data_IF_995810385658
#
_entry.id   IF_995810385658
#
_cell.length_a   1.000
_cell.length_b   1.000
_cell.length_c   1.000
_cell.angle_alpha   90.00
_cell.angle_beta   90.00
_cell.angle_gamma   90.00
#
_symmetry.space_group_name_H-M   'P 1'
#
loop_
_entity.id
_entity.type
_entity.pdbx_description
1 polymer ?
#
# COMPACT_ATOMS: atom_id res chain seq x y z
N UNK A 1 2.53 -24.10 -21.66
CA UNK A 1 4.02 -23.44 -21.59
C UNK A 1 4.31 -22.54 -20.50
N UNK A 2 5.42 -22.34 -19.70
CA UNK A 2 5.58 -21.44 -18.65
C UNK A 2 6.04 -20.47 -19.06
N UNK A 3 5.49 -18.87 -18.75
CA UNK A 3 6.20 -17.90 -18.67
C UNK A 3 6.47 -17.18 -17.73
N UNK A 4 7.78 -16.81 -17.39
CA UNK A 4 8.68 -16.31 -16.25
C UNK A 4 8.76 -14.68 -16.63
N UNK A 5 8.02 -14.28 -15.53
CA UNK A 5 8.43 -12.81 -15.41
C UNK A 5 9.48 -12.40 -14.74
N UNK A 6 10.49 -11.71 -14.72
CA UNK A 6 11.59 -10.92 -14.17
C UNK A 6 11.28 -9.38 -14.17
N UNK A 7 10.33 -9.26 -13.02
CA UNK A 7 10.65 -7.65 -12.48
C UNK A 7 12.09 -6.95 -12.40
N UNK A 8 12.94 -5.74 -12.67
CA UNK A 8 13.98 -5.51 -12.77
C UNK A 8 13.85 -3.95 -12.55
N UNK A 9 14.89 -3.40 -11.83
CA UNK A 9 15.09 -2.37 -11.13
C UNK A 9 16.85 -2.08 -10.50
N UNK A 10 17.25 -1.88 -11.49
CA UNK A 10 18.88 -1.57 -11.03
C UNK A 10 19.55 -3.17 -10.83
N UNK A 11 19.34 -4.43 -11.86
CA UNK A 11 19.73 -5.54 -11.93
C UNK A 11 20.89 -6.30 -12.78
N UNK A 12 21.73 -4.87 -13.53
CA UNK A 12 22.37 -5.30 -15.04
C UNK A 12 23.45 -6.18 -14.48
N UNK A 13 23.96 -6.55 -13.16
CA UNK A 13 24.95 -7.10 -12.69
C UNK A 13 24.66 -8.26 -12.29
N UNK A 14 23.38 -8.87 -12.35
CA UNK A 14 22.31 -9.81 -12.00
C UNK A 14 21.88 -11.00 -13.46
N UNK A 15 21.64 -10.12 -14.29
CA UNK A 15 21.23 -10.97 -15.39
C UNK A 15 22.03 -11.69 -16.11
N UNK A 16 23.37 -11.39 -16.58
CA UNK A 16 24.32 -11.88 -16.89
C UNK A 16 24.66 -13.65 -16.35
N UNK A 17 24.18 -13.31 -15.03
CA UNK A 17 24.35 -14.91 -14.53
C UNK A 17 22.86 -15.84 -14.13
N UNK A 18 22.03 -14.80 -13.99
CA UNK A 18 21.00 -15.22 -13.64
C UNK A 18 20.29 -16.25 -14.73
N UNK A 19 20.40 -15.40 -15.98
CA UNK A 19 19.09 -15.94 -17.07
C UNK A 19 20.14 -17.33 -17.66
N UNK A 20 21.34 -17.58 -17.96
CA UNK A 20 21.69 -18.35 -18.46
C UNK A 20 21.29 -19.99 -16.97
N UNK A 21 21.43 -19.76 -15.55
CA UNK A 21 20.65 -20.65 -14.58
C UNK A 21 19.27 -20.95 -14.69
N UNK A 22 18.58 -19.79 -15.11
CA UNK A 22 17.19 -20.08 -15.11
C UNK A 22 16.59 -21.19 -16.44
N UNK A 23 17.77 -20.73 -17.75
CA UNK A 23 17.04 -21.38 -19.09
C UNK A 23 17.67 -23.27 -18.63
N UNK A 24 18.99 -23.26 -18.15
CA UNK A 24 19.60 -24.69 -17.42
C UNK A 24 18.18 -25.34 -16.47
N UNK A 25 17.86 -24.71 -15.43
CA UNK A 25 16.62 -24.97 -14.19
C UNK A 25 15.60 -25.77 -15.52
N UNK A 26 15.34 -25.04 -16.34
CA UNK A 26 14.02 -24.65 -16.78
C UNK A 26 14.06 -25.81 -18.39
N UNK A 27 15.55 -26.64 -18.93
CA UNK A 27 16.11 -27.61 -20.28
C UNK A 27 14.83 -28.29 -20.50
N UNK A 28 14.16 -28.86 -19.67
CA UNK A 28 13.05 -29.82 -19.77
C UNK A 28 11.35 -29.19 -19.80
N UNK A 29 11.62 -28.06 -19.95
CA UNK A 29 10.18 -27.39 -19.76
C UNK A 29 9.81 -26.05 -20.92
N UNK A 30 8.83 -26.25 -21.94
CA UNK A 30 8.83 -25.22 -22.58
C UNK A 30 8.59 -23.72 -22.02
N UNK A 31 8.93 -23.22 -22.24
CA UNK A 31 9.18 -21.84 -21.36
C UNK A 31 9.94 -20.41 -22.16
N UNK A 32 9.26 -19.43 -21.47
CA UNK A 32 9.66 -17.78 -22.21
C UNK A 32 9.98 -17.37 -20.84
N UNK A 33 10.89 -16.53 -21.04
CA UNK A 33 11.10 -15.34 -20.03
C UNK A 33 10.65 -13.80 -20.57
N UNK A 34 10.50 -13.04 -19.41
CA UNK A 34 9.94 -11.66 -20.04
C UNK A 34 10.68 -11.01 -19.09
N UNK A 35 11.76 -10.37 -18.97
CA UNK A 35 12.47 -8.94 -18.18
C UNK A 35 11.35 -7.60 -18.31
N UNK A 36 10.71 -7.66 -17.10
CA UNK A 36 10.44 -6.24 -16.96
C UNK A 36 10.87 -5.11 -16.50
N UNK A 37 11.29 -4.26 -16.99
CA UNK A 37 12.31 -3.07 -16.38
C UNK A 37 11.97 -2.11 -16.29
N UNK A 38 12.00 -0.70 -15.29
CA UNK A 38 11.33 0.12 -15.17
C UNK A 38 12.50 1.28 -15.47
N UNK A 39 13.00 1.40 -16.13
CA UNK A 39 13.60 2.21 -17.04
C UNK A 39 14.95 2.27 -16.48
N UNK A 40 15.46 1.23 -15.33
CA UNK A 40 16.62 1.32 -15.03
C UNK A 40 18.01 2.31 -15.09
N UNK A 41 18.53 3.01 -14.42
CA UNK A 41 19.19 4.48 -14.58
C UNK A 41 20.73 3.61 -15.35
N UNK A 42 21.10 2.05 -14.53
CA UNK A 42 22.08 1.23 -14.86
C UNK A 42 21.78 0.92 -15.99
N UNK A 43 21.13 0.86 -16.80
CA UNK A 43 21.01 0.20 -18.52
C UNK A 43 20.29 -1.33 -17.73
N UNK A 44 20.40 -1.98 -16.81
CA UNK A 44 19.51 -3.51 -17.07
C UNK A 44 18.96 -3.97 -18.00
N UNK A 45 17.77 -2.84 -18.78
CA UNK A 45 17.21 -3.30 -20.32
C UNK A 45 17.65 -3.28 -21.39
N UNK A 46 18.65 -3.00 -21.23
CA UNK A 46 19.88 -3.01 -22.50
C UNK A 46 20.58 -4.03 -22.52
N UNK A 47 21.49 -4.50 -20.95
CA UNK A 47 22.08 -5.75 -21.06
C UNK A 47 21.51 -6.81 -21.20
N UNK A 48 19.75 -6.90 -20.78
CA UNK A 48 18.41 -8.07 -21.02
C UNK A 48 18.76 -7.92 -22.85
N UNK A 49 18.34 -6.85 -23.38
CA UNK A 49 18.22 -7.23 -24.55
C UNK A 49 19.51 -7.46 -25.42
N UNK A 50 20.42 -7.28 -25.21
CA UNK A 50 22.09 -8.01 -25.83
C UNK A 50 22.02 -9.49 -25.28
N UNK A 51 21.67 -9.57 -23.86
CA UNK A 51 20.90 -11.05 -23.72
C UNK A 51 20.27 -11.83 -24.57
N UNK A 52 19.16 -11.12 -24.60
CA UNK A 52 17.69 -12.11 -25.54
C UNK A 52 17.97 -12.03 -27.23
N UNK A 53 18.90 -11.42 -27.70
CA UNK A 53 20.04 -11.81 -29.20
C UNK A 53 20.90 -13.56 -28.86
N UNK A 54 21.42 -13.76 -27.47
CA UNK A 54 22.21 -14.57 -27.23
C UNK A 54 21.37 -16.06 -26.89
N UNK A 55 20.12 -15.90 -26.11
CA UNK A 55 19.56 -16.61 -25.86
C UNK A 55 18.11 -16.78 -26.50
N UNK A 56 17.92 -16.34 -26.99
CA UNK A 56 15.92 -16.50 -28.33
C UNK A 56 14.94 -16.57 -27.28
N UNK A 57 14.84 -17.08 -26.17
CA UNK A 57 13.65 -17.22 -25.16
C UNK A 57 13.33 -16.20 -24.13
N UNK A 58 14.61 -15.39 -24.55
CA UNK A 58 13.76 -14.32 -23.45
C UNK A 58 13.38 -12.85 -24.18
N UNK A 59 12.58 -12.15 -23.22
CA UNK A 59 11.74 -10.58 -23.65
C UNK A 59 11.92 -9.70 -22.90
N UNK A 60 12.15 -8.69 -23.51
CA UNK A 60 11.99 -7.18 -22.49
C UNK A 60 10.95 -6.47 -22.81
N UNK A 61 10.58 -5.92 -21.71
CA UNK A 61 9.81 -4.75 -21.83
C UNK A 61 10.29 -3.66 -20.65
N UNK A 62 10.47 -2.31 -21.35
CA UNK A 62 11.11 -1.04 -20.92
C UNK A 62 9.90 -0.38 -20.72
N UNK A 63 9.69 -0.12 -19.57
CA UNK A 63 8.60 0.70 -18.80
C UNK A 63 9.69 2.11 -18.45
N UNK A 64 9.20 3.18 -19.67
CA UNK A 64 9.27 4.53 -19.44
C UNK A 64 8.43 5.51 -18.40
N UNK A 65 9.04 6.67 -17.55
CA UNK A 65 8.09 6.86 -16.79
C UNK A 65 6.61 6.32 -15.89
N UNK A 66 6.49 4.62 -15.52
CA UNK A 66 6.12 3.62 -15.17
C UNK A 66 7.04 3.04 -14.04
N UNK A 67 6.81 3.16 -12.59
CA UNK A 67 6.81 2.50 -11.67
C UNK A 67 6.21 1.79 -11.06
N UNK A 68 7.07 0.20 -10.37
CA UNK A 68 6.15 -0.48 -9.39
C UNK A 68 6.37 -1.97 -9.74
N UNK A 69 6.49 -2.70 -8.30
CA UNK A 69 6.40 -4.34 -8.62
C UNK A 69 5.48 -4.82 -9.30
N UNK A 70 4.53 -4.79 -8.63
CA UNK A 70 3.25 -5.09 -8.85
C UNK A 70 2.15 -5.05 -10.02
N UNK A 71 2.79 -3.52 -10.65
CA UNK A 71 2.28 -3.08 -12.00
C UNK A 71 3.15 -3.82 -12.66
N UNK A 72 4.50 -4.16 -12.85
CA UNK A 72 5.45 -4.83 -13.84
C UNK A 72 4.91 -6.40 -14.04
N UNK A 73 4.66 -7.29 -12.77
CA UNK A 73 4.52 -8.40 -12.87
C UNK A 73 3.02 -8.31 -13.93
N UNK A 74 2.17 -7.60 -13.38
CA UNK A 74 1.07 -7.34 -14.12
C UNK A 74 1.40 -7.50 -15.78
N UNK A 75 1.57 -6.74 -15.87
CA UNK A 75 2.54 -6.11 -17.71
C UNK A 75 2.97 -7.45 -17.95
N UNK A 76 4.01 -7.63 -17.25
CA UNK A 76 4.84 -8.89 -17.79
C UNK A 76 3.41 -10.45 -17.81
N UNK A 77 2.39 -10.76 -17.07
CA UNK A 77 1.65 -11.50 -17.34
C UNK A 77 0.71 -11.16 -18.46
N UNK A 78 0.38 -9.80 -19.27
CA UNK A 78 -0.43 -9.52 -19.80
C UNK A 78 0.48 -10.15 -20.97
N UNK A 79 1.46 -9.58 -21.31
CA UNK A 79 2.28 -9.87 -22.61
C UNK A 79 2.93 -10.98 -22.56
N UNK A 80 2.93 -12.36 -21.59
CA UNK A 80 2.81 -13.74 -21.67
C UNK A 80 1.92 -14.60 -22.91
N UNK A 81 2.80 -15.62 -22.82
CA UNK A 81 1.83 -16.46 -24.31
C UNK A 81 1.38 -17.83 -23.36
N UNK A 82 1.71 -18.10 -22.36
CA UNK A 82 1.97 -19.36 -21.46
C UNK A 82 0.86 -19.40 -20.59
N UNK A 83 0.42 -20.75 -20.39
CA UNK A 83 -0.71 -20.87 -19.67
C UNK A 83 0.10 -21.15 -18.26
N UNK A 84 1.00 -21.21 -17.94
CA UNK A 84 1.08 -20.89 -16.27
C UNK A 84 2.17 -19.88 -16.69
N UNK A 85 1.54 -18.86 -15.51
CA UNK A 85 2.75 -17.22 -15.09
C UNK A 85 3.45 -17.95 -13.70
N UNK A 86 4.43 -17.38 -14.16
CA UNK A 86 5.26 -17.45 -13.02
C UNK A 86 6.40 -16.00 -12.43
N UNK A 87 6.96 -15.64 -11.49
CA UNK A 87 7.25 -14.09 -10.91
C UNK A 87 8.51 -14.98 -10.50
N UNK A 88 9.50 -14.30 -10.25
CA UNK A 88 11.15 -14.53 -9.67
C UNK A 88 11.41 -13.26 -9.59
N UNK A 89 12.01 -12.89 -8.57
CA UNK A 89 13.01 -11.73 -8.13
C UNK A 89 14.10 -12.15 -9.16
N UNK A 90 14.99 -11.05 -9.40
CA UNK A 90 16.23 -10.92 -10.34
C UNK A 90 17.25 -10.61 -9.57
N UNK A 91 17.36 -10.81 -8.47
CA UNK A 91 18.66 -10.41 -7.19
C UNK A 91 19.66 -12.07 -6.76
N UNK A 92 18.71 -13.22 -7.67
CA UNK A 92 19.79 -14.38 -7.55
C UNK A 92 19.35 -14.69 -6.00
N UNK A 93 18.31 -14.51 -5.28
CA UNK A 93 18.09 -15.10 -3.58
C UNK A 93 16.90 -16.13 -3.74
N UNK A 94 16.27 -16.48 -4.83
CA UNK A 94 15.27 -17.15 -5.42
C UNK A 94 16.79 -18.84 -6.06
N UNK A 95 15.55 -19.88 -5.84
CA UNK A 95 16.46 -20.95 -6.17
C UNK A 95 15.72 -21.14 -7.68
N UNK A 96 16.37 -21.40 -8.71
CA UNK A 96 15.89 -21.51 -9.77
C UNK A 96 15.57 -22.80 -10.12
N UNK A 97 16.22 -23.79 -9.58
CA UNK A 97 15.77 -25.40 -9.53
C UNK A 97 14.02 -25.50 -9.46
N UNK A 98 13.59 -24.90 -8.25
CA UNK A 98 12.23 -24.64 -7.70
C UNK A 98 11.18 -24.20 -9.13
N UNK A 99 11.95 -23.61 -9.63
CA UNK A 99 11.08 -23.29 -11.49
C UNK A 99 9.97 -24.21 -11.79
N UNK A 100 10.57 -25.27 -12.19
CA UNK A 100 10.31 -26.44 -12.91
C UNK A 100 9.06 -27.36 -11.90
N UNK A 101 9.69 -27.53 -10.89
CA UNK A 101 8.39 -27.82 -9.50
C UNK A 101 7.13 -26.66 -9.14
N UNK A 102 7.61 -25.94 -9.26
CA UNK A 102 5.98 -24.56 -9.11
C UNK A 102 5.45 -24.83 -10.38
N UNK A 103 5.98 -24.79 -11.61
CA UNK A 103 5.22 -25.41 -13.07
C UNK A 103 4.21 -26.75 -12.80
N UNK A 104 5.25 -27.63 -12.69
CA UNK A 104 4.17 -28.73 -12.33
C UNK A 104 3.47 -28.79 -11.58
N UNK A 105 3.22 -28.35 -10.55
CA UNK A 105 2.06 -28.10 -9.18
C UNK A 105 1.02 -27.69 -9.82
N UNK A 106 0.76 -26.63 -10.82
CA UNK A 106 0.08 -25.70 -11.53
C UNK A 106 -0.04 -26.28 -12.53
N UNK A 107 0.27 -27.02 -13.68
CA UNK A 107 -0.34 -27.72 -14.28
C UNK A 107 -0.75 -29.30 -13.76
N UNK A 108 -0.67 -29.76 -12.49
CA UNK A 108 -1.18 -30.65 -11.84
C UNK A 108 -2.45 -30.72 -11.28
N UNK A 109 -2.61 -29.74 -10.41
CA UNK A 109 -3.34 -29.19 -9.72
C UNK A 109 -4.08 -27.75 -9.92
N UNK A 110 -3.98 -27.57 -10.83
CA UNK A 110 -4.37 -25.96 -11.02
C UNK A 110 -4.25 -24.87 -10.19
N UNK A 111 -4.61 -23.88 -9.93
CA UNK A 111 -4.59 -22.24 -8.63
C UNK A 111 -3.30 -21.81 -9.15
N UNK A 112 -2.99 -22.19 -7.86
CA UNK A 112 -1.36 -21.07 -7.45
C UNK A 112 -0.11 -22.34 -6.45
N UNK A 113 1.20 -21.93 -7.25
CA UNK A 113 1.91 -22.54 -6.37
C UNK A 113 2.99 -21.76 -5.93
N UNK A 114 3.40 -21.72 -4.99
CA UNK A 114 4.51 -20.52 -4.26
C UNK A 114 5.82 -21.31 -3.40
N UNK A 115 6.97 -20.55 -3.85
CA UNK A 115 8.05 -20.52 -3.50
C UNK A 115 7.73 -20.35 -1.68
N UNK A 116 7.66 -21.21 -0.78
CA UNK A 116 7.57 -20.58 0.56
C UNK A 116 8.60 -20.97 2.06
N UNK A 117 9.07 -20.05 2.14
CA UNK A 117 10.42 -19.79 3.26
C UNK A 117 9.73 -20.25 4.52
N UNK A 118 8.46 -20.57 4.41
CA UNK A 118 8.06 -20.62 5.91
C UNK A 118 7.24 -22.00 6.69
N UNK A 119 7.01 -23.26 5.17
CA UNK A 119 6.59 -24.56 5.39
C UNK A 119 8.00 -25.69 5.58
N UNK A 120 7.40 -26.85 5.75
CA UNK A 120 8.50 -27.29 6.32
C UNK A 120 9.26 -27.92 5.21
N UNK A 121 11.02 -27.40 5.32
CA UNK A 121 11.81 -27.53 4.99
C UNK A 121 12.45 -25.76 4.37
N UNK A 122 11.84 -25.22 4.21
CA UNK A 122 12.02 -24.04 3.73
C UNK A 122 12.81 -22.92 4.92
N UNK A 123 13.71 -22.54 4.18
CA UNK A 123 14.28 -21.44 5.34
C UNK A 123 14.28 -19.27 4.72
N UNK A 124 14.95 -19.04 5.50
CA UNK A 124 14.99 -17.65 5.76
C UNK A 124 16.65 -17.09 5.10
N UNK A 125 17.36 -17.96 5.63
CA UNK A 125 19.23 -18.71 5.23
C UNK A 125 19.51 -17.40 6.33
N UNK A 126 20.58 -16.47 5.83
CA UNK A 126 21.03 -15.60 7.48
C UNK A 126 20.51 -14.22 7.01
N UNK A 127 18.95 -14.30 7.65
CA UNK A 127 18.70 -12.72 7.63
C UNK A 127 19.73 -12.19 9.27
N UNK A 128 19.49 -10.98 9.14
CA UNK A 128 18.75 -10.17 9.89
C UNK A 128 17.65 -10.65 11.06
N UNK A 129 18.28 -10.61 12.27
CA UNK A 129 17.18 -11.25 13.04
C UNK A 129 16.08 -10.20 13.46
N UNK A 130 16.05 -9.04 13.26
CA UNK A 130 15.60 -7.28 13.01
C UNK A 130 14.15 -7.62 11.60
N UNK A 131 15.15 -8.03 10.89
CA UNK A 131 14.32 -7.73 9.17
C UNK A 131 13.26 -8.92 9.59
N UNK A 132 13.80 -9.97 9.97
CA UNK A 132 13.42 -11.41 10.25
C UNK A 132 11.83 -11.17 11.51
N UNK A 133 11.67 -10.45 12.20
CA UNK A 133 10.95 -10.17 12.94
C UNK A 133 9.90 -9.25 12.52
N UNK A 134 10.18 -8.15 11.93
CA UNK A 134 9.43 -6.94 11.19
C UNK A 134 8.59 -8.02 10.13
N UNK A 135 9.21 -9.28 9.24
CA UNK A 135 8.58 -9.57 8.24
C UNK A 135 7.65 -10.75 8.54
N UNK A 136 7.65 -11.14 9.98
CA UNK A 136 6.82 -12.36 10.51
C UNK A 136 6.24 -11.24 10.94
N UNK A 137 5.66 -10.71 11.45
CA UNK A 137 4.87 -9.47 12.18
C UNK A 137 3.97 -8.87 10.96
N UNK A 138 4.57 -8.70 9.88
CA UNK A 138 3.73 -8.49 8.47
C UNK A 138 2.79 -9.39 8.04
N UNK A 139 3.77 -10.32 7.65
CA UNK A 139 3.15 -11.62 7.19
C UNK A 139 2.02 -11.74 8.44
N UNK A 140 1.88 -12.53 9.94
CA UNK A 140 0.80 -12.29 10.35
C UNK A 140 -0.28 -11.46 10.63
N UNK A 141 -0.07 -9.77 10.35
CA UNK A 141 -1.15 -9.22 10.11
C UNK A 141 -1.45 -9.08 8.23
N UNK A 142 -1.07 -9.57 7.23
CA UNK A 142 -1.57 -10.00 6.44
C UNK A 142 -2.36 -11.46 6.41
N UNK A 143 -2.38 -12.51 7.38
CA UNK A 143 -2.81 -13.50 7.56
C UNK A 143 -4.12 -13.54 7.87
N UNK A 144 -4.33 -12.62 9.46
CA UNK A 144 -5.10 -12.11 10.07
C UNK A 144 -6.41 -11.56 9.26
N UNK A 145 -5.96 -10.63 8.54
CA UNK A 145 -6.85 -9.39 8.17
C UNK A 145 -7.06 -10.26 6.62
N UNK A 146 -6.48 -10.12 5.90
CA UNK A 146 -7.10 -11.28 4.29
C UNK A 146 -7.86 -12.15 4.79
N UNK A 147 -7.42 -13.26 5.20
CA UNK A 147 -7.69 -14.45 5.35
C UNK A 147 -7.63 -15.38 4.31
N UNK A 148 -6.31 -15.32 4.14
CA UNK A 148 -5.27 -16.24 3.14
C UNK A 148 -4.93 -17.48 3.33
N UNK A 149 -5.22 -18.44 2.61
CA UNK A 149 -4.75 -19.72 2.52
C UNK A 149 -3.07 -20.31 2.08
N UNK A 150 -2.27 -19.29 2.44
CA UNK A 150 -0.89 -19.83 2.32
C UNK A 150 -0.05 -19.33 3.53
N UNK A 151 1.10 -19.87 4.14
CA UNK A 151 2.03 -19.93 5.25
C UNK A 151 2.98 -18.61 4.86
N UNK A 152 3.37 -18.31 3.30
CA UNK A 152 4.07 -17.19 3.03
C UNK A 152 3.34 -16.67 1.54
N UNK A 153 2.60 -15.66 2.30
CA UNK A 153 1.53 -15.14 1.10
C UNK A 153 2.37 -13.86 0.16
N UNK A 154 3.47 -13.63 1.12
CA UNK A 154 4.52 -12.19 0.77
C UNK A 154 5.78 -13.08 -0.40
N UNK A 155 5.45 -14.27 -0.49
CA UNK A 155 6.83 -14.38 -1.47
C UNK A 155 6.74 -13.91 -2.59
N UNK A 156 7.75 -13.25 -3.34
CA UNK A 156 8.16 -13.11 -4.65
C UNK A 156 8.29 -14.28 -5.31
N UNK A 157 8.26 -15.40 -5.27
CA UNK A 157 8.33 -16.21 -6.14
C UNK A 157 7.40 -17.55 -5.98
N UNK A 158 6.27 -17.61 -7.48
CA UNK A 158 5.19 -18.23 -7.27
C UNK A 158 5.04 -18.51 -8.87
N UNK A 159 4.05 -19.51 -8.88
CA UNK A 159 3.31 -19.34 -10.50
C UNK A 159 2.03 -19.60 -10.33
N UNK A 160 0.79 -19.19 -11.37
CA UNK A 160 -0.38 -19.28 -11.12
C UNK A 160 -0.62 -19.53 -12.27
N UNK A 161 -1.96 -20.45 -12.56
CA UNK A 161 -3.06 -21.11 -13.44
C UNK A 161 -3.25 -19.29 -14.37
N UNK A 162 -3.10 -19.40 -15.46
CA UNK A 162 -3.18 -17.84 -16.66
C UNK A 162 -4.57 -17.83 -16.30
N UNK A 163 -5.69 -18.61 -16.15
CA UNK A 163 -7.15 -18.86 -16.13
C UNK A 163 -7.39 -17.75 -14.70
N UNK A 164 -7.05 -18.35 -13.45
CA UNK A 164 -6.97 -17.71 -12.57
C UNK A 164 -6.47 -16.40 -12.00
N UNK A 165 -5.60 -16.08 -12.93
CA UNK A 165 -4.71 -14.73 -13.16
C UNK A 165 -6.21 -14.24 -13.66
N UNK A 166 -6.11 -14.02 -14.83
CA UNK A 166 -7.71 -13.71 -15.80
C UNK A 166 -8.84 -12.88 -14.79
N UNK A 167 -9.01 -14.06 -14.22
CA UNK A 167 -10.54 -13.92 -13.51
C UNK A 167 -10.55 -12.61 -12.46
N UNK A 168 -9.07 -12.57 -11.76
CA UNK A 168 -8.86 -11.57 -10.67
C UNK A 168 -8.53 -10.76 -11.08
N UNK A 169 -7.77 -10.42 -12.05
CA UNK A 169 -7.03 -9.02 -12.94
C UNK A 169 -8.05 -7.96 -12.79
N UNK A 170 -9.11 -8.08 -13.04
CA UNK A 170 -9.86 -6.39 -12.61
C UNK A 170 -9.74 -5.91 -11.37
N UNK A 171 -9.45 -7.02 -10.37
CA UNK A 171 -9.83 -6.72 -9.15
C UNK A 171 -8.45 -6.57 -8.34
N UNK A 172 -7.37 -6.31 -8.98
CA UNK A 172 -6.01 -6.20 -8.95
C UNK A 172 -5.68 -4.72 -8.67
N UNK A 173 -5.08 -4.49 -7.41
CA UNK A 173 -3.91 -3.32 -6.95
C UNK A 173 -3.01 -3.14 -7.90
N UNK A 174 -2.69 -2.37 -8.76
CA UNK A 174 -1.52 -2.60 -9.96
C UNK A 174 -0.38 -1.35 -8.78
N UNK A 175 -0.85 -1.06 -7.76
CA UNK A 175 -0.12 0.19 -6.93
C UNK A 175 0.33 -1.27 -5.82
N UNK A 176 1.85 -1.33 -5.65
CA UNK A 176 2.20 -1.66 -4.52
C UNK A 176 3.38 -2.91 -4.62
N UNK A 177 3.81 -3.72 -4.09
CA UNK A 177 4.73 -4.89 -3.86
C UNK A 177 4.89 -5.85 -3.67
N UNK A 178 3.33 -6.23 -3.54
CA UNK A 178 3.46 -7.68 -2.97
C UNK A 178 1.85 -8.15 -3.63
N UNK A 179 1.80 -8.27 -5.01
CA UNK A 179 1.38 -8.87 -5.99
C UNK A 179 0.59 -10.38 -5.54
N UNK A 180 1.48 -10.97 -4.65
CA UNK A 180 0.66 -12.42 -4.41
C UNK A 180 0.09 -12.42 -3.33
N UNK A 181 0.05 -11.68 -2.31
CA UNK A 181 -1.10 -11.42 -1.30
C UNK A 181 -2.09 -10.72 -1.90
N UNK A 182 -2.15 -9.76 -3.02
CA UNK A 182 -3.18 -9.35 -3.80
C UNK A 182 -4.00 -10.52 -4.55
N UNK A 183 -3.41 -10.98 -5.17
CA UNK A 183 -3.97 -12.68 -6.00
C UNK A 183 -4.49 -13.07 -4.78
N UNK A 184 -3.79 -13.42 -3.80
CA UNK A 184 -4.81 -14.77 -2.87
C UNK A 184 -5.87 -14.21 -2.41
N UNK A 185 -5.74 -12.72 -1.73
CA UNK A 185 -7.23 -11.95 -1.67
C UNK A 185 -7.98 -12.16 -2.64
N UNK A 186 -7.51 -12.24 -3.61
CA UNK A 186 -8.74 -11.75 -4.92
C UNK A 186 -9.24 -13.50 -5.68
N UNK A 187 -8.69 -14.34 -5.68
CA UNK A 187 -8.70 -15.84 -5.77
C UNK A 187 -10.28 -16.20 -5.31
N UNK A 188 -11.20 -17.33 -5.85
CA UNK A 188 -12.21 -17.71 -5.16
C UNK A 188 -10.90 -19.23 -4.10
N UNK A 189 -11.75 -18.75 -2.71
CA UNK A 189 -11.48 -19.26 -1.52
C UNK A 189 -11.31 -21.00 -1.67
N UNK A 190 -11.99 -21.54 -3.31
CA UNK A 190 -11.89 -22.63 -4.00
C UNK A 190 -10.37 -23.09 -4.16
N UNK A 191 -9.61 -22.29 -4.93
CA UNK A 191 -8.41 -22.30 -5.26
C UNK A 191 -7.02 -23.05 -4.88
N UNK A 192 -7.20 -24.12 -5.34
CA UNK A 192 -5.85 -24.61 -4.88
C UNK A 192 -4.36 -23.99 -4.47
N UNK A 193 -3.90 -23.69 -3.56
CA UNK A 193 -2.94 -23.01 -3.06
C UNK A 193 -1.74 -24.36 -2.62
N UNK A 194 -1.04 -24.73 -3.43
CA UNK A 194 0.45 -25.34 -2.68
C UNK A 194 1.70 -24.74 -2.39
N UNK A 195 2.71 -24.87 -1.62
CA UNK A 195 3.52 -24.22 -1.01
C UNK A 195 4.85 -25.33 -1.10
N UNK A 196 5.77 -24.99 -1.80
CA UNK A 196 6.72 -25.95 -2.03
C UNK A 196 8.02 -25.23 -0.89
N UNK A 197 8.95 -25.89 -0.42
CA UNK A 197 9.72 -25.34 0.43
C UNK A 197 11.09 -24.68 -0.50
N UNK A 198 11.69 -23.79 0.15
CA UNK A 198 13.36 -23.09 -0.71
C UNK A 198 13.88 -22.71 0.75
N UNK A 199 14.94 -22.56 0.18
CA UNK A 199 15.75 -21.59 0.85
C UNK A 199 16.38 -20.22 0.49
N UNK A 200 16.11 -19.34 1.07
CA UNK A 200 16.02 -18.12 0.56
C UNK A 200 18.01 -17.03 0.64
N UNK A 201 18.82 -17.03 -0.45
CA UNK A 201 19.64 -16.96 -0.40
C UNK A 201 20.30 -15.83 -0.08
N UNK A 202 20.96 -15.35 0.32
CA UNK A 202 21.68 -13.86 -0.11
C UNK A 202 21.95 -13.36 -0.91
N UNK A 203 21.42 -12.15 -0.73
CA UNK A 203 21.66 -11.02 -1.98
C UNK A 203 23.48 -11.38 -2.83
N UNK A 204 23.14 -11.65 -3.90
CA UNK A 204 25.18 -11.51 -4.49
C UNK A 204 25.10 -9.90 -4.89
N UNK A 205 24.52 -9.14 -5.38
CA UNK A 205 24.84 -7.60 -5.39
C UNK A 205 23.83 -6.27 -5.37
N UNK A 206 23.59 -5.37 -5.40
CA UNK A 206 23.18 -4.58 -5.09
C UNK A 206 22.12 -4.44 -3.59
N UNK A 207 21.51 -3.15 -3.04
CA UNK A 207 20.75 -2.54 -2.14
C UNK A 207 19.17 -3.02 -2.12
N UNK A 208 18.93 -3.13 -0.78
CA UNK A 208 17.63 -3.40 -0.42
C UNK A 208 16.79 -2.43 -0.74
N UNK A 209 15.25 -2.73 -1.95
CA UNK A 209 14.69 -1.80 -1.99
C UNK A 209 13.56 -1.05 -1.39
N UNK A 210 13.20 -1.84 0.30
CA UNK A 210 12.72 -1.81 1.11
C UNK A 210 12.76 -0.32 1.56
N UNK A 211 11.62 0.62 1.14
CA UNK A 211 12.21 1.59 1.84
C UNK A 211 11.17 1.36 2.85
N UNK A 212 10.86 2.79 3.85
CA UNK A 212 9.57 3.48 4.82
C UNK A 212 8.65 3.89 4.07
N UNK A 213 8.59 4.13 2.66
CA UNK A 213 7.15 4.89 1.38
C UNK A 213 6.64 2.94 1.43
N UNK A 214 7.61 2.13 1.38
CA UNK A 214 6.88 0.97 0.68
C UNK A 214 6.32 0.25 2.03
N UNK A 215 7.38 0.54 3.10
CA UNK A 215 6.34 -0.30 4.71
C UNK A 215 4.69 0.28 4.83
N UNK A 216 4.96 1.66 4.26
CA UNK A 216 3.42 2.46 4.23
C UNK A 216 2.35 2.02 3.00
N UNK A 217 2.87 2.09 2.19
CA UNK A 217 1.76 1.34 1.51
C UNK A 217 1.61 0.45 1.28
N UNK A 218 2.17 -0.73 1.95
CA UNK A 218 1.93 -2.30 2.90
C UNK A 218 1.07 -2.10 3.38
N UNK A 219 0.57 -1.09 4.67
CA UNK A 219 0.26 -0.90 5.67
C UNK A 219 -1.72 -0.41 5.15
N UNK A 220 -1.35 0.66 4.29
CA UNK A 220 -2.84 1.22 3.70
C UNK A 220 -3.41 0.12 2.65
N UNK A 221 -2.29 -0.82 2.04
CA UNK A 221 -3.05 -1.89 1.10
C UNK A 221 -3.80 -2.94 2.25
N UNK A 222 -2.94 -3.39 3.19
CA UNK A 222 -4.05 -3.76 4.21
C UNK A 222 -4.90 -3.19 4.68
N UNK A 223 -5.40 -2.38 5.47
CA UNK A 223 -5.96 -1.66 5.18
C UNK A 223 -7.20 -1.80 4.43
N UNK A 224 -6.90 -1.48 2.94
CA UNK A 224 -8.29 -1.11 2.27
C UNK A 224 -8.89 -2.16 1.58
N UNK A 225 -7.58 -3.59 1.73
CA UNK A 225 -8.65 -4.70 1.87
C UNK A 225 -9.34 -5.19 3.20
N UNK A 226 -9.49 -5.37 4.12
CA UNK A 226 -10.10 -5.15 5.69
C UNK A 226 -11.04 -4.65 5.67
N UNK A 227 -11.01 -3.28 6.03
CA UNK A 227 -11.97 -2.59 6.19
C UNK A 227 -12.05 -1.26 4.81
N UNK A 228 -11.45 -1.15 4.44
CA UNK A 228 -11.57 -0.30 3.19
C UNK A 228 -12.80 0.09 2.96
N UNK A 229 -13.19 -1.24 2.58
CA UNK A 229 -15.02 -0.90 1.79
C UNK A 229 -16.01 -0.20 3.01
N UNK A 230 -15.94 -0.32 4.27
CA UNK A 230 -16.61 -0.01 5.40
C UNK A 230 -16.03 1.42 5.67
N UNK A 231 -14.94 1.58 5.75
CA UNK A 231 -14.54 3.04 6.06
C UNK A 231 -13.13 3.50 5.54
N UNK A 232 -13.22 4.45 4.73
CA UNK A 232 -12.14 4.90 3.70
C UNK A 232 -11.28 5.50 4.58
N UNK A 233 -9.70 5.05 3.88
CA UNK A 233 -8.60 5.09 4.60
C UNK A 233 -8.62 6.87 4.40
N UNK A 234 -8.99 7.64 3.80
CA UNK A 234 -9.24 9.37 3.77
C UNK A 234 -9.67 9.78 5.17
N UNK A 235 -11.07 9.08 5.39
CA UNK A 235 -11.71 9.10 6.40
C UNK A 235 -10.84 9.04 7.89
N UNK A 236 -9.82 8.19 7.99
CA UNK A 236 -9.21 7.50 8.89
C UNK A 236 -8.27 8.61 9.10
N UNK A 237 -7.33 8.73 8.17
CA UNK A 237 -6.54 10.35 8.48
C UNK A 237 -7.27 11.94 8.16
N UNK A 238 -8.16 12.00 8.28
CA UNK A 238 -8.90 13.23 8.31
C UNK A 238 -9.49 12.98 10.24
N UNK A 239 -9.54 12.19 11.19
CA UNK A 239 -9.94 12.06 11.93
C UNK A 239 -8.26 12.16 12.65
N UNK A 240 -7.34 11.76 12.14
CA UNK A 240 -6.21 11.70 12.82
C UNK A 240 -5.41 13.09 12.70
N UNK A 241 -5.86 13.95 11.68
CA UNK A 241 -5.11 15.08 11.78
C UNK A 241 -6.26 16.07 12.36
N UNK A 242 -7.64 15.91 12.54
CA UNK A 242 -8.54 16.33 13.78
C UNK A 242 -8.29 16.41 15.50
N UNK A 243 -7.74 15.38 15.54
CA UNK A 243 -7.43 14.68 17.14
C UNK A 243 -5.57 15.42 17.05
N UNK A 244 -4.86 15.62 16.18
CA UNK A 244 -4.02 16.28 16.66
C UNK A 244 -4.17 18.11 16.01
N UNK A 245 -5.31 18.59 15.58
CA UNK A 245 -5.77 19.80 15.60
C UNK A 245 -6.32 20.08 17.13
N UNK A 246 -6.59 19.07 17.71
CA UNK A 246 -7.30 19.15 18.78
C UNK A 246 -5.97 19.71 20.32
N UNK A 247 -5.12 19.19 19.97
CA UNK A 247 -3.57 19.31 20.31
C UNK A 247 -2.80 20.87 19.83
N UNK A 248 -3.10 20.89 18.63
CA UNK A 248 -2.46 22.47 18.20
C UNK A 248 -3.65 23.39 19.08
N UNK A 249 -4.96 23.26 18.76
CA UNK A 249 -5.65 23.87 19.53
C UNK A 249 -5.37 24.20 21.00
N UNK A 250 -5.15 23.76 21.70
CA UNK A 250 -4.96 23.85 23.28
C UNK A 250 -3.69 24.13 23.58
N UNK A 251 -2.55 24.09 22.98
CA UNK A 251 -1.13 24.60 22.70
C UNK A 251 -1.50 26.23 22.51
N UNK A 252 -2.43 26.32 21.67
CA UNK A 252 -2.30 27.97 20.62
C UNK A 252 -3.41 28.59 21.87
N UNK A 253 -4.79 28.01 22.48
CA UNK A 253 -5.04 28.69 23.60
C UNK A 253 -4.25 29.19 24.78
N UNK A 254 -3.31 27.69 25.24
CA UNK A 254 -2.59 28.23 26.19
C UNK A 254 -1.53 29.62 26.02
N UNK A 255 -1.09 29.37 24.71
CA UNK A 255 -0.37 30.93 24.51
C UNK A 255 -0.71 31.69 24.32
N UNK A 256 -2.07 32.06 23.52
CA UNK A 256 -2.48 33.10 23.64
C UNK A 256 -3.07 33.95 24.68
N UNK A 257 -3.85 32.54 25.63
CA UNK A 257 -4.67 33.38 27.02
C UNK A 257 -3.06 33.78 27.95
N UNK A 258 -1.99 33.20 28.03
CA UNK A 258 -0.98 33.67 28.48
C UNK A 258 -0.77 35.02 28.37
N UNK A 259 -0.54 35.06 26.76
CA UNK A 259 -0.57 36.98 26.03
C UNK A 259 -1.73 37.30 26.79
N UNK A 260 -2.98 37.57 26.61
CA UNK A 260 -3.79 38.00 26.92
C UNK A 260 -4.50 38.56 28.61
N UNK A 261 -3.42 37.72 29.09
CA UNK A 261 -3.69 37.61 31.02
C UNK A 261 -2.42 38.63 31.45
N UNK A 262 -1.76 39.03 30.79
CA UNK A 262 -0.80 39.57 30.97
C UNK A 262 -0.23 39.44 32.55
N UNK A 263 -0.21 38.29 32.91
CA UNK A 263 -0.67 37.96 34.50
C UNK A 263 -1.60 38.16 35.56
N UNK A 264 -2.50 38.76 35.13
CA UNK A 264 -3.53 39.08 35.73
C UNK A 264 -4.94 37.73 34.82
N UNK A 265 -5.85 37.36 35.99
CA UNK A 265 -6.95 36.92 35.66
C UNK A 265 -7.87 37.32 34.52
N UNK A 266 -8.02 36.02 33.44
CA UNK A 266 -8.50 36.92 31.80
C UNK A 266 -9.89 37.49 32.17
N UNK A 267 -9.95 38.61 31.85
CA UNK A 267 -11.44 39.22 31.15
C UNK A 267 -12.10 38.55 29.81
N UNK A 268 -13.03 38.72 29.82
CA UNK A 268 -14.37 37.89 29.14
C UNK A 268 -13.63 38.07 27.77
N UNK A 269 -13.18 39.41 26.98
CA UNK A 269 -12.78 40.01 26.22
C UNK A 269 -11.25 38.63 25.82
N UNK A 270 -10.59 39.06 26.96
CA UNK A 270 -9.03 37.96 26.31
C UNK A 270 -9.53 37.00 26.28
N UNK A 271 -10.51 36.28 26.97
CA UNK A 271 -10.70 34.66 26.43
C UNK A 271 -11.17 34.40 25.08
N UNK A 272 -12.40 35.13 24.97
CA UNK A 272 -12.94 35.02 23.40
C UNK A 272 -11.75 35.49 22.40
N UNK A 273 -11.11 35.96 22.86
CA UNK A 273 -9.77 36.33 21.65
C UNK A 273 -9.20 35.58 22.06
N UNK A 274 -8.51 35.06 22.85
CA UNK A 274 -7.81 33.67 22.93
C UNK A 274 -8.58 32.47 22.30
N UNK A 275 -9.88 32.01 22.31
CA UNK A 275 -10.68 31.09 22.06
C UNK A 275 -10.61 31.10 20.84
N UNK A 276 -11.26 32.25 20.01
CA UNK A 276 -11.14 32.49 18.48
C UNK A 276 -9.72 32.24 17.77
N UNK A 277 -8.73 32.59 18.32
CA UNK A 277 -7.63 32.71 17.90
C UNK A 277 -6.81 30.96 17.75
N UNK A 278 -7.58 30.73 18.80
CA UNK A 278 -6.93 28.74 19.00
C UNK A 278 -8.00 28.41 18.08
N UNK A 279 -9.14 28.58 18.08
CA UNK A 279 -10.00 27.53 16.91
C UNK A 279 -9.32 28.04 15.50
N UNK A 280 -9.36 29.22 14.91
CA UNK A 280 -8.93 29.33 13.84
C UNK A 280 -7.18 28.70 13.23
N UNK A 281 -6.64 28.73 14.69
CA UNK A 281 -5.41 28.39 14.32
C UNK A 281 -5.06 26.79 13.89
N UNK A 282 -6.04 26.04 14.63
CA UNK A 282 -6.45 24.76 14.59
C UNK A 282 -6.84 24.67 13.24
N UNK A 283 -7.90 25.43 12.74
CA UNK A 283 -8.75 25.36 11.56
C UNK A 283 -7.87 25.12 10.10
N UNK A 284 -6.85 26.41 10.25
CA UNK A 284 -5.40 26.58 9.54
C UNK A 284 -4.49 25.40 9.98
N UNK A 285 -4.13 24.93 10.45
CA UNK A 285 -3.11 23.28 10.96
C UNK A 285 -3.64 22.68 10.20
N UNK A 286 -5.18 21.83 10.27
CA UNK A 286 -5.64 20.75 9.80
C UNK A 286 -6.19 21.18 8.29
N UNK A 287 -6.47 22.09 7.92
CA UNK A 287 -6.62 22.16 6.37
C UNK A 287 -5.30 22.00 5.79
N UNK A 288 -3.78 22.76 6.18
CA UNK A 288 -2.82 22.29 5.32
C UNK A 288 -2.45 21.21 5.46
N UNK A 289 -2.31 20.18 6.59
CA UNK A 289 -2.36 18.73 7.25
C UNK A 289 -3.05 18.03 6.13
N UNK A 290 -4.43 18.75 6.05
CA UNK A 290 -5.46 17.42 5.28
C UNK A 290 -5.19 17.95 3.77
N UNK A 291 -4.70 19.18 2.83
CA UNK A 291 -4.17 19.18 1.84
C UNK A 291 -2.98 18.28 1.35
N UNK A 292 -1.95 18.39 2.39
CA UNK A 292 -0.54 17.32 2.05
C UNK A 292 -0.69 16.10 2.27
N UNK A 293 -1.86 15.59 3.12
CA UNK A 293 -1.09 14.39 2.77
C UNK A 293 -3.05 13.56 3.21
N UNK A 294 -4.20 13.99 3.41
CA UNK A 294 -5.38 13.37 3.95
C UNK A 294 -5.63 13.28 2.16
N UNK A 295 -6.02 14.42 1.83
CA UNK A 295 -5.91 14.46 0.01
C UNK A 295 -5.01 15.17 -0.69
N UNK A 296 -3.44 14.44 -0.56
CA UNK A 296 -2.47 14.81 -1.39
C UNK A 296 -2.23 14.47 -2.65
N UNK A 297 -3.58 13.43 -3.32
CA UNK A 297 -4.57 13.17 -4.58
C UNK A 297 -4.48 14.19 -5.18
N UNK A 298 -5.53 15.00 -4.45
CA UNK A 298 -6.60 15.86 -5.00
C UNK A 298 -5.60 17.45 -4.63
N UNK A 299 -4.88 17.68 -4.59
CA UNK A 299 -3.87 18.58 -3.45
C UNK A 299 -3.88 20.19 -4.52
N UNK A 300 -4.36 20.80 -4.05
CA UNK A 300 -4.59 22.86 -3.64
C UNK A 300 -3.20 23.15 -4.28
N UNK A 301 -3.15 23.79 -4.82
CA UNK A 301 -1.71 24.47 -5.10
C UNK A 301 -2.02 26.20 -5.59
N UNK A 302 -1.16 26.47 -5.37
CA UNK A 302 -1.55 28.27 -6.18
C UNK A 302 -2.91 28.90 -5.52
N UNK A 303 -3.53 29.76 -6.61
CA UNK A 303 -4.73 30.33 -5.99
C UNK A 303 -6.22 29.42 -5.81
N UNK A 304 -5.95 28.23 -6.02
CA UNK A 304 -6.86 27.18 -5.60
C UNK A 304 -7.09 27.34 -4.20
N UNK A 305 -5.67 27.46 -3.42
CA UNK A 305 -6.11 27.38 -1.55
C UNK A 305 -6.55 28.24 -1.25
N UNK A 306 -7.01 29.55 -1.73
CA UNK A 306 -8.12 30.45 -1.06
C UNK A 306 -8.74 30.12 -1.27
N UNK A 307 -9.85 29.79 -2.14
CA UNK A 307 -11.33 28.78 -2.06
C UNK A 307 -11.71 27.96 -1.24
N UNK A 308 -10.64 26.74 -1.66
CA UNK A 308 -10.51 25.80 -0.96
C UNK A 308 -10.27 26.03 0.68
N UNK A 309 -10.10 26.59 1.16
CA UNK A 309 -9.65 27.45 2.48
C UNK A 309 -11.00 28.12 3.16
N UNK A 310 -11.46 28.98 2.53
CA UNK A 310 -12.77 29.11 2.65
C UNK A 310 -14.08 28.03 2.65
N UNK A 311 -13.75 27.28 1.45
CA UNK A 311 -14.82 26.09 2.02
C UNK A 311 -14.92 25.35 3.14
N UNK A 312 -14.12 24.96 3.22
CA UNK A 312 -13.31 23.98 4.71
C UNK A 312 -13.66 24.94 5.79
N UNK A 313 -13.16 25.91 6.10
CA UNK A 313 -13.83 26.96 6.92
C UNK A 313 -15.24 26.76 7.20
N UNK A 314 -15.99 26.96 6.41
CA UNK A 314 -17.54 26.85 5.79
C UNK A 314 -17.57 24.74 6.12
N UNK A 315 -17.40 24.13 6.15
CA UNK A 315 -17.40 22.58 6.58
C UNK A 315 -17.13 22.96 8.04
N UNK A 316 -16.47 23.37 8.40
CA UNK A 316 -16.26 23.39 9.71
C UNK A 316 -17.10 23.58 10.52
N UNK A 317 -17.49 25.17 10.21
CA UNK A 317 -18.69 25.95 10.97
C UNK A 317 -20.00 24.89 11.26
N UNK A 318 -20.36 24.10 9.83
CA UNK A 318 -21.70 23.53 9.79
C UNK A 318 -21.68 21.97 10.57
N UNK A 319 -20.15 21.68 10.66
CA UNK A 319 -19.93 20.53 11.41
C UNK A 319 -19.77 20.96 12.91
N UNK A 320 -19.35 21.92 13.19
CA UNK A 320 -19.99 22.62 15.00
C UNK A 320 -21.32 22.91 15.11
N UNK A 321 -22.22 23.21 14.40
CA UNK A 321 -23.67 23.27 14.30
C UNK A 321 -24.12 21.58 14.23
N UNK A 322 -23.72 20.84 13.08
CA UNK A 322 -24.20 19.69 13.92
C UNK A 322 -23.86 18.98 14.79
N UNK A 323 -22.37 18.85 15.40
CA UNK A 323 -22.34 18.67 16.70
C UNK A 323 -23.73 19.15 18.07
N UNK A 324 -23.54 20.47 18.06
CA UNK A 324 -24.39 20.95 19.01
C UNK A 324 -25.78 20.70 18.99
N UNK A 325 -26.44 20.48 17.57
CA UNK A 325 -27.62 20.02 17.00
C UNK A 325 -27.92 18.58 17.66
N UNK A 326 -27.03 17.63 17.01
CA UNK A 326 -27.42 16.35 17.88
C UNK A 326 -26.67 15.90 19.44
N UNK A 327 -25.78 16.78 19.45
CA UNK A 327 -25.53 16.48 21.27
C UNK A 327 -26.55 17.09 21.82
N UNK A 328 -27.13 18.02 21.67
CA UNK A 328 -28.74 18.96 22.65
C UNK A 328 -29.81 18.09 22.18
N UNK A 329 -29.93 17.25 21.08
CA UNK A 329 -31.26 16.42 20.46
C UNK A 329 -31.15 14.97 21.37
N UNK A 330 -29.91 14.66 21.62
CA UNK A 330 -29.84 13.28 22.49
C UNK A 330 -30.12 13.45 24.07
N UNK A 331 -29.72 14.63 24.25
CA UNK A 331 -29.29 14.94 25.91
C UNK A 331 -30.69 15.49 26.21
N UNK A 332 -31.56 15.89 25.72
CA UNK A 332 -33.08 16.26 25.87
C UNK A 332 -33.72 14.96 25.65
N UNK A 333 -33.55 14.11 24.81
CA UNK A 333 -34.77 12.83 25.18
C UNK A 333 -33.67 11.51 26.23
N UNK A 334 -32.76 12.18 27.21
CA UNK A 334 -32.35 11.70 28.35
C UNK A 334 -31.49 10.43 28.52
N UNK A 335 -30.67 10.60 26.82
CA UNK A 335 -29.44 10.09 26.62
C UNK A 335 -28.24 10.72 27.87
N UNK A 336 -27.66 9.96 28.32
CA UNK A 336 -26.37 10.60 29.29
C UNK A 336 -25.52 11.68 28.39
N UNK A 337 -24.94 12.34 29.60
CA UNK A 337 -24.78 13.56 28.94
C UNK A 337 -23.17 13.27 28.42
N UNK A 338 -22.35 12.80 28.53
CA UNK A 338 -20.77 11.99 28.04
C UNK A 338 -21.74 11.06 26.52
N UNK A 339 -22.40 10.72 26.84
CA UNK A 339 -22.76 9.91 25.49
C UNK A 339 -23.22 10.51 24.37
N UNK A 340 -24.32 11.29 24.64
CA UNK A 340 -24.43 12.71 23.33
C UNK A 340 -23.88 13.53 23.12
N UNK A 341 -22.29 14.32 23.82
CA UNK A 341 -21.59 14.79 23.13
C UNK A 341 -20.68 13.95 22.14
N UNK A 342 -20.23 12.37 22.80
CA UNK A 342 -19.64 11.80 22.05
C UNK A 342 -20.26 11.30 20.26
N UNK A 343 -21.63 11.47 20.56
CA UNK A 343 -22.08 11.51 19.42
C UNK A 343 -22.69 12.51 18.71
N UNK A 344 -22.74 13.66 18.82
CA UNK A 344 -22.64 14.66 17.89
C UNK A 344 -21.03 14.85 17.88
N UNK A 345 -20.25 14.95 18.60
CA UNK A 345 -18.79 15.16 17.86
C UNK A 345 -18.67 14.03 16.70
N UNK A 346 -19.20 12.98 16.43
CA UNK A 346 -19.28 12.13 15.76
C UNK A 346 -20.10 12.80 14.50
N UNK A 347 -21.05 13.25 14.58
CA UNK A 347 -21.94 13.61 13.69
C UNK A 347 -20.91 14.93 13.14
N UNK A 348 -20.44 15.93 13.60
CA UNK A 348 -19.83 16.43 13.53
C UNK A 348 -18.36 16.31 12.47
N UNK A 349 -17.28 15.63 13.11
CA UNK A 349 -16.40 15.01 12.14
C UNK A 349 -16.93 14.44 11.12
N UNK A 350 -18.37 12.95 10.73
CA UNK A 350 -18.61 13.21 9.47
C UNK A 350 -19.10 13.70 8.81
N UNK A 351 -19.76 15.00 9.23
CA UNK A 351 -19.93 16.22 8.38
C UNK A 351 -18.85 16.80 7.68
N UNK A 352 -18.23 17.08 8.35
CA UNK A 352 -16.96 18.05 8.05
C UNK A 352 -15.79 17.38 6.87
N UNK A 353 -15.68 15.86 7.29
CA UNK A 353 -14.85 15.08 6.38
C UNK A 353 -15.65 14.86 4.59
N UNK A 354 -17.28 14.62 4.79
CA UNK A 354 -17.96 14.56 3.65
C UNK A 354 -17.61 16.29 3.11
N UNK A 355 -18.50 17.24 3.49
CA UNK A 355 -18.27 18.79 3.10
C UNK A 355 -16.69 18.70 2.42
N UNK A 356 -16.16 18.61 3.27
CA UNK A 356 -14.11 18.76 2.38
C UNK A 356 -14.17 17.79 1.62
N UNK A 357 -14.79 16.68 1.54
CA UNK A 357 -14.39 16.02 0.18
C UNK A 357 -15.24 16.65 -0.79
N UNK A 358 -16.94 16.42 -0.25
CA UNK A 358 -17.34 17.25 -1.89
C UNK A 358 -16.79 18.74 -2.29
N UNK A 359 -16.84 19.69 -1.58
CA UNK A 359 -16.82 21.05 -1.70
C UNK A 359 -14.98 21.27 -1.88
N UNK A 360 -14.71 20.93 -1.11
CA UNK A 360 -13.14 21.89 -0.63
C UNK A 360 -12.00 20.80 -1.54
N UNK A 361 -12.10 19.71 -1.86
CA UNK A 361 -11.54 18.54 -2.60
C UNK A 361 -12.52 18.10 -3.09
N UNK A 362 -13.08 18.65 -4.58
CA UNK A 362 -14.17 18.05 -5.33
C UNK A 362 -14.03 16.84 -5.64
N UNK A 363 -12.07 16.89 -6.05
CA UNK A 363 -11.47 15.35 -7.08
C UNK A 363 -11.15 14.31 -6.45
N UNK A 364 -11.52 14.07 -4.75
CA UNK A 364 -10.71 13.80 -3.82
C UNK A 364 -11.50 12.08 -3.61
#
# INVERSE_FOLDING_TARGET
MLSLILPTFNESENLPELLPKIRSALSSVPHEIIVVDDDSPDSTWKVAQELSQQLGDVHVIRRIGRRGLSSAVIEGFLAAKGDVLAVMDADGQHDTELLGKLHAAVQQQGGIAIGSRYVAGGSVGAWDERRYMLSRIATRMALSLCAVKAKDPMSGFFAIDRKAFEEVLPRLNPKGFKILLDLLVHVPKTTHVTELPFTFATRKHGESKLSRRVQLEFLEYLYDVSLGNWIPLTFVKYCIVGALGVGVHLTAYLFLSAFFSHGLPLTLMGFSLALLGAIETAIIFNFWLNNLWTFAHAKLQGFALIPGFLKYNFACVFGALANYAVSTYLFSHGIGEIVSVIIGASAGIIWNYTMSRMFAWKNA
#
